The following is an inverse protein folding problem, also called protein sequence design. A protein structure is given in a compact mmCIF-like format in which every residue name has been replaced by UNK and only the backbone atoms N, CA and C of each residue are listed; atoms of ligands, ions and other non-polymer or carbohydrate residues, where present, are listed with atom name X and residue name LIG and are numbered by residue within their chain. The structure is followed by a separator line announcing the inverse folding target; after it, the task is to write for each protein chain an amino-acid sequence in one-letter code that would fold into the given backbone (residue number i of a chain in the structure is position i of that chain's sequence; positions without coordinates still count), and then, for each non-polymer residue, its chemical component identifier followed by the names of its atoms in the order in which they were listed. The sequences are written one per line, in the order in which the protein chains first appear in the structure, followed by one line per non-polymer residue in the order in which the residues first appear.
data_IF_634653145808
#
_entry.id   IF_634653145808
#
_cell.length_a   1.000
_cell.length_b   1.000
_cell.length_c   1.000
_cell.angle_alpha   90.00
_cell.angle_beta   90.00
_cell.angle_gamma   90.00
#
_symmetry.space_group_name_H-M   'P 1'
#
loop_
_entity.id
_entity.type
_entity.pdbx_description
1 polymer ?
#
# COMPACT_ATOMS: atom_id res chain seq x y z
N UNK A 1 -1.71 13.96 -36.84
CA UNK A 1 -1.42 14.80 -35.83
C UNK A 1 -0.98 14.14 -34.35
N UNK A 2 -0.72 13.34 -34.35
CA UNK A 2 -0.33 12.56 -33.26
C UNK A 2 1.15 12.23 -33.80
N UNK A 3 1.40 11.55 -34.86
CA UNK A 3 2.79 10.95 -35.16
C UNK A 3 3.48 11.97 -35.69
N UNK A 4 3.15 13.35 -36.08
CA UNK A 4 4.03 14.40 -35.90
C UNK A 4 4.32 14.90 -34.46
N UNK A 5 3.94 14.50 -33.28
CA UNK A 5 4.11 14.89 -32.24
C UNK A 5 4.61 14.57 -31.72
N UNK A 6 5.09 13.04 -31.98
CA UNK A 6 5.92 12.08 -31.84
C UNK A 6 7.56 11.75 -32.28
N UNK A 7 7.26 11.67 -33.64
CA UNK A 7 8.83 12.74 -33.91
C UNK A 7 9.60 13.53 -33.46
N UNK A 8 8.48 15.02 -33.09
CA UNK A 8 8.63 16.10 -32.46
C UNK A 8 9.48 15.72 -31.11
N UNK A 9 8.99 15.20 -30.36
CA UNK A 9 9.14 14.48 -29.05
C UNK A 9 10.52 13.53 -29.21
N UNK A 10 10.77 13.02 -29.82
CA UNK A 10 12.09 11.79 -30.23
C UNK A 10 13.32 12.80 -30.64
N UNK A 11 13.23 13.92 -30.85
CA UNK A 11 14.27 14.73 -31.63
C UNK A 11 15.24 15.96 -30.61
N UNK A 12 14.39 15.74 -29.15
CA UNK A 12 14.52 16.69 -28.44
C UNK A 12 15.40 15.82 -26.62
N UNK A 13 15.67 14.73 -26.90
CA UNK A 13 16.67 14.02 -26.13
C UNK A 13 18.11 14.61 -26.89
N UNK A 14 18.74 15.66 -25.87
CA UNK A 14 20.13 15.39 -25.44
C UNK A 14 20.80 14.36 -25.27
N UNK A 15 20.98 13.44 -26.26
CA UNK A 15 22.03 12.48 -25.82
C UNK A 15 23.59 12.59 -25.13
N UNK A 16 23.53 13.14 -23.94
CA UNK A 16 24.76 12.27 -23.39
C UNK A 16 24.96 10.90 -23.58
N UNK A 17 25.76 10.44 -24.51
CA UNK A 17 26.30 9.22 -25.11
C UNK A 17 27.02 8.43 -24.16
N UNK A 18 26.66 7.31 -23.76
CA UNK A 18 27.40 6.46 -22.19
C UNK A 18 29.15 6.79 -22.75
N UNK A 19 29.40 6.77 -23.93
CA UNK A 19 30.98 7.45 -24.40
C UNK A 19 31.34 8.20 -24.02
N UNK A 20 30.86 9.29 -24.10
CA UNK A 20 30.88 11.03 -23.75
C UNK A 20 31.09 10.85 -22.01
N UNK A 21 30.50 9.78 -21.49
CA UNK A 21 30.58 10.08 -19.82
C UNK A 21 31.73 8.87 -19.70
N UNK A 22 32.01 8.18 -20.19
CA UNK A 22 33.61 7.11 -19.97
C UNK A 22 34.73 7.98 -20.26
N UNK A 23 34.66 9.15 -22.03
CA UNK A 23 35.46 9.56 -21.92
C UNK A 23 36.21 11.11 -21.26
N UNK A 24 35.32 11.68 -20.26
CA UNK A 24 34.66 12.71 -19.06
C UNK A 24 35.66 12.16 -18.39
N UNK A 25 35.47 10.74 -17.71
CA UNK A 25 36.30 10.11 -16.65
C UNK A 25 37.61 9.59 -16.85
N UNK A 26 37.55 8.92 -18.14
CA UNK A 26 39.50 8.77 -18.68
C UNK A 26 39.85 10.32 -18.55
N UNK A 27 39.68 11.76 -18.39
CA UNK A 27 40.18 12.65 -18.06
C UNK A 27 40.42 13.03 -16.73
N UNK A 28 40.18 12.57 -15.41
CA UNK A 28 40.33 12.72 -13.99
C UNK A 28 41.29 12.04 -14.12
N UNK A 29 42.23 10.78 -14.47
CA UNK A 29 42.73 10.23 -14.29
C UNK A 29 44.02 10.70 -14.13
N UNK A 30 44.29 11.95 -15.01
CA UNK A 30 45.81 12.47 -15.15
C UNK A 30 46.31 13.68 -14.91
N UNK A 31 46.35 14.02 -13.72
CA UNK A 31 46.59 15.32 -13.25
C UNK A 31 45.85 16.09 -12.73
N UNK A 32 46.61 16.48 -11.17
CA UNK A 32 45.04 17.68 -10.61
C UNK A 32 45.59 18.90 -11.51
N UNK A 33 44.34 19.20 -12.05
CA UNK A 33 44.34 20.69 -12.33
C UNK A 33 42.71 21.30 -12.68
N UNK A 34 43.12 21.99 -11.44
CA UNK A 34 41.80 23.24 -10.79
C UNK A 34 41.15 23.89 -12.14
N UNK A 35 39.82 23.43 -11.89
CA UNK A 35 38.78 24.13 -12.54
C UNK A 35 37.93 25.49 -11.46
N UNK A 36 38.75 26.58 -11.42
CA UNK A 36 37.51 27.84 -11.53
C UNK A 36 37.50 28.11 -12.59
N UNK A 37 35.66 28.18 -12.88
CA UNK A 37 34.71 29.15 -13.07
C UNK A 37 33.47 28.01 -13.52
N UNK A 38 32.91 28.82 -12.61
CA UNK A 38 30.87 28.72 -12.42
C UNK A 38 30.27 27.14 -12.41
N UNK A 39 30.13 27.21 -11.45
CA UNK A 39 28.81 26.34 -10.73
C UNK A 39 28.94 24.75 -10.85
N UNK A 40 29.49 23.96 -10.13
CA UNK A 40 28.59 22.62 -9.43
C UNK A 40 29.94 22.17 -8.60
N UNK A 41 30.42 22.79 -7.38
CA UNK A 41 30.91 21.91 -6.77
C UNK A 41 29.91 21.41 -5.51
N UNK A 42 28.94 20.13 -6.01
CA UNK A 42 28.24 19.74 -4.82
C UNK A 42 27.85 18.24 -5.28
N UNK A 43 29.17 17.59 -5.64
CA UNK A 43 28.44 16.18 -5.79
C UNK A 43 29.20 15.76 -4.31
N UNK A 44 27.56 16.04 -3.59
CA UNK A 44 27.01 15.13 -2.37
C UNK A 44 27.81 13.76 -2.65
N UNK A 45 28.91 13.13 -2.36
CA UNK A 45 28.74 11.64 -2.37
C UNK A 45 27.67 10.74 -1.53
N UNK A 46 26.29 11.54 -1.46
CA UNK A 46 25.52 10.10 -0.56
C UNK A 46 25.99 8.86 -1.40
N UNK A 47 26.44 8.13 -0.37
CA UNK A 47 26.81 6.83 -0.17
C UNK A 47 25.06 6.43 -0.25
N UNK A 48 25.16 5.62 -1.42
CA UNK A 48 23.42 4.66 -1.48
C UNK A 48 23.98 3.77 -0.58
N UNK A 49 23.27 4.11 0.56
CA UNK A 49 22.93 3.16 1.55
C UNK A 49 22.00 1.93 1.67
N UNK A 50 22.40 0.79 1.50
CA UNK A 50 22.01 -0.63 0.53
C UNK A 50 21.29 -1.03 1.56
N UNK A 51 19.91 -1.27 1.66
CA UNK A 51 18.76 -1.08 2.58
C UNK A 51 18.83 -2.86 2.20
N UNK A 52 18.81 -3.38 3.68
CA UNK A 52 18.50 -4.76 3.67
C UNK A 52 17.21 -5.02 3.49
N UNK A 53 16.39 -6.12 2.62
CA UNK A 53 15.30 -6.70 2.33
C UNK A 53 15.52 -7.55 3.27
N UNK A 54 14.15 -8.13 3.88
CA UNK A 54 13.31 -6.98 4.22
C UNK A 54 13.48 -6.16 5.42
N UNK A 55 12.73 -5.23 5.43
CA UNK A 55 12.87 -4.46 5.96
C UNK A 55 13.08 -3.96 7.65
N UNK A 56 13.42 -3.47 8.49
CA UNK A 56 13.69 -3.59 10.02
C UNK A 56 12.17 -3.42 10.18
N UNK A 57 11.71 -3.98 11.75
CA UNK A 57 10.08 -3.90 12.06
C UNK A 57 10.67 -3.76 13.55
N UNK A 58 10.08 -2.30 13.91
CA UNK A 58 9.76 -2.04 15.22
C UNK A 58 7.91 -2.83 15.81
N UNK A 59 7.58 -3.58 16.78
CA UNK A 59 6.70 -3.87 17.40
C UNK A 59 5.50 -2.17 17.20
N UNK A 60 3.87 -2.46 16.63
CA UNK A 60 3.25 -1.01 16.74
C UNK A 60 2.05 -0.88 17.49
N UNK A 61 1.38 0.30 18.48
CA UNK A 61 0.40 0.58 19.14
C UNK A 61 -0.74 -0.03 18.09
N UNK A 62 -1.49 -0.99 18.08
CA UNK A 62 -2.59 -1.02 17.45
C UNK A 62 -3.20 0.00 17.20
N UNK A 63 -3.79 1.26 18.66
CA UNK A 63 -4.83 1.88 18.42
C UNK A 63 -4.00 2.88 17.69
N UNK A 64 -2.26 3.29 18.19
CA UNK A 64 -2.54 4.39 16.98
C UNK A 64 -1.92 4.20 15.86
N UNK A 65 -2.34 2.87 15.37
CA UNK A 65 -2.50 2.67 13.87
C UNK A 65 -3.82 2.62 13.38
N UNK A 66 -5.12 2.37 14.29
CA UNK A 66 -6.53 2.40 14.08
C UNK A 66 -6.67 3.85 13.89
N UNK A 67 -6.32 4.72 14.60
CA UNK A 67 -6.32 6.19 14.74
C UNK A 67 -5.69 6.72 13.42
N UNK A 68 -4.22 6.42 12.97
CA UNK A 68 -3.28 6.76 11.69
C UNK A 68 -4.43 6.43 10.28
N UNK A 69 -4.91 4.94 10.16
CA UNK A 69 -5.42 4.30 8.92
C UNK A 69 -7.16 5.23 8.91
N UNK A 70 -7.73 5.54 10.32
CA UNK A 70 -8.88 6.15 9.99
C UNK A 70 -9.07 7.36 9.51
N UNK A 71 -8.14 8.34 9.86
CA UNK A 71 -7.33 10.04 9.84
C UNK A 71 -7.71 9.82 8.18
N UNK A 72 -5.99 9.26 8.04
CA UNK A 72 -5.70 9.25 6.39
C UNK A 72 -6.15 8.68 5.50
N UNK A 73 -7.47 7.75 5.76
CA UNK A 73 -8.58 7.49 5.17
C UNK A 73 -9.07 9.11 3.90
N UNK A 74 -9.38 9.60 5.18
CA UNK A 74 -10.06 11.02 4.36
C UNK A 74 -8.91 12.18 3.99
N UNK A 75 -7.49 11.80 3.74
CA UNK A 75 -6.75 12.31 2.95
C UNK A 75 -6.47 11.75 1.59
N UNK A 76 -6.46 10.41 1.87
CA UNK A 76 -5.65 10.10 0.32
C UNK A 76 -6.15 8.63 0.22
N UNK A 77 -7.74 8.34 0.78
CA UNK A 77 -8.46 7.29 0.94
C UNK A 77 -7.83 5.63 0.95
N UNK A 78 -8.13 4.69 0.44
CA UNK A 78 -7.94 3.50 1.42
C UNK A 78 -6.51 2.95 1.65
N UNK A 79 -6.11 2.71 0.30
CA UNK A 79 -4.68 2.48 0.14
C UNK A 79 -3.52 2.90 0.34
N UNK A 80 -3.87 4.21 0.69
CA UNK A 80 -2.76 5.52 1.51
C UNK A 80 -3.12 5.31 2.72
N UNK A 81 -3.92 4.97 3.43
CA UNK A 81 -4.95 5.14 4.45
C UNK A 81 -3.47 3.81 5.17
N UNK A 82 -4.14 3.00 4.76
CA UNK A 82 -3.55 1.35 5.69
C UNK A 82 -1.98 0.96 5.39
N UNK A 83 -1.73 1.60 4.08
CA UNK A 83 0.19 1.96 3.52
C UNK A 83 0.53 2.59 4.78
N UNK A 84 0.29 3.90 4.87
CA UNK A 84 0.80 4.82 6.25
C UNK A 84 0.60 4.56 7.57
N UNK A 85 -0.56 4.17 7.85
CA UNK A 85 -0.94 3.55 9.39
C UNK A 85 0.23 2.42 9.87
N UNK A 86 1.12 1.74 9.18
CA UNK A 86 2.24 0.90 9.11
C UNK A 86 3.41 1.21 8.99
N UNK A 87 3.22 2.18 7.64
CA UNK A 87 4.94 2.82 7.62
C UNK A 87 5.20 4.31 8.29
N UNK A 88 4.39 5.02 8.93
CA UNK A 88 4.97 6.46 9.16
C UNK A 88 4.89 5.88 10.57
N UNK A 89 4.39 4.98 11.12
CA UNK A 89 5.20 4.83 12.27
C UNK A 89 6.62 4.14 12.56
N UNK A 90 6.81 3.54 11.65
CA UNK A 90 8.08 2.72 11.86
C UNK A 90 8.92 3.79 10.68
N UNK A 91 8.55 4.87 10.08
CA UNK A 91 9.30 6.36 9.69
C UNK A 91 9.69 6.83 10.79
N UNK A 92 8.93 6.94 11.93
CA UNK A 92 9.60 7.47 13.37
C UNK A 92 10.16 6.31 14.16
N UNK A 93 9.95 5.37 14.48
CA UNK A 93 10.30 4.10 14.96
C UNK A 93 12.02 3.74 14.35
N UNK A 94 12.11 3.46 13.40
CA UNK A 94 13.19 2.80 12.51
C UNK A 94 14.22 3.69 12.51
N UNK A 95 13.22 4.43 11.03
CA UNK A 95 13.66 5.97 9.92
C UNK A 95 14.28 4.97 8.60
N UNK A 96 15.67 5.42 7.97
CA UNK A 96 15.59 4.43 7.05
C UNK A 96 15.56 3.10 7.02
N UNK A 97 14.93 2.11 6.19
CA UNK A 97 14.76 2.56 4.19
C UNK A 97 12.78 3.17 4.37
N UNK A 98 12.25 3.62 5.45
CA UNK A 98 10.80 3.50 5.82
C UNK A 98 10.69 5.18 5.07
N UNK A 99 11.85 6.34 5.88
CA UNK A 99 11.63 7.86 5.57
C UNK A 99 12.45 7.90 4.05
N UNK A 100 12.74 6.83 3.17
CA UNK A 100 13.16 7.65 1.83
C UNK A 100 11.37 6.70 1.32
N UNK A 101 10.59 6.25 1.70
CA UNK A 101 9.56 5.62 1.09
C UNK A 101 8.70 6.66 0.74
N UNK A 102 7.86 6.81 -0.78
CA UNK A 102 7.15 8.27 -1.04
C UNK A 102 5.64 7.32 -0.98
N UNK A 103 5.03 7.46 0.67
CA UNK A 103 3.92 6.28 0.95
C UNK A 103 2.55 7.35 -0.36
N UNK A 104 2.67 8.15 -0.35
CA UNK A 104 1.77 9.00 -1.31
C UNK A 104 1.72 8.15 -2.53
N UNK A 105 2.30 7.78 -2.98
CA UNK A 105 2.56 6.55 -4.43
C UNK A 105 1.56 5.69 -4.18
N UNK A 106 1.05 5.08 -3.04
CA UNK A 106 0.27 4.23 -2.63
C UNK A 106 -1.23 4.51 -3.02
N UNK A 107 -1.15 5.67 -3.00
CA UNK A 107 -3.00 6.82 -3.52
C UNK A 107 -3.92 5.65 -4.23
N UNK A 108 -2.79 5.08 -5.42
CA UNK A 108 -3.91 5.04 -6.48
C UNK A 108 -4.28 3.71 -6.75
N UNK A 109 -4.35 2.82 -5.47
CA UNK A 109 -4.64 1.67 -5.10
C UNK A 109 -6.19 1.82 -4.44
N UNK A 110 -6.75 3.45 -4.54
CA UNK A 110 -8.06 3.45 -4.16
C UNK A 110 -8.91 2.98 -4.86
N UNK A 111 -10.19 2.68 -4.45
CA UNK A 111 -11.74 2.17 -4.94
C UNK A 111 -11.08 1.12 -5.90
N UNK A 112 -9.94 0.52 -5.20
CA UNK A 112 -9.61 -1.24 -5.93
C UNK A 112 -9.23 -0.96 -7.70
N UNK A 113 -7.82 -0.03 -7.07
CA UNK A 113 -7.47 0.66 -8.30
C UNK A 113 -7.90 1.19 -8.96
N UNK A 114 -7.56 3.22 -9.07
CA UNK A 114 -8.36 4.06 -9.69
C UNK A 114 -9.44 4.21 -9.82
N UNK A 115 -10.32 3.01 -8.70
CA UNK A 115 -12.02 3.04 -8.99
C UNK A 115 -12.42 1.76 -9.58
N UNK A 116 -11.65 0.91 -9.93
CA UNK A 116 -11.62 -0.40 -11.25
C UNK A 116 -12.88 -1.01 -9.92
N UNK A 117 -12.73 -1.15 -8.44
CA UNK A 117 -13.71 -2.00 -7.75
C UNK A 117 -12.77 -3.44 -7.83
N UNK A 118 -11.66 -3.41 -7.83
CA UNK A 118 -11.04 -4.89 -7.93
C UNK A 118 -10.38 -4.89 -6.34
N UNK A 119 -9.16 -5.64 -6.28
CA UNK A 119 -9.00 -5.66 -4.93
C UNK A 119 -9.15 -4.54 -4.10
N UNK A 120 -9.91 -4.54 -2.90
CA UNK A 120 -9.72 -3.84 -2.11
C UNK A 120 -8.86 -2.67 -1.84
N UNK A 121 -8.61 -1.63 -1.55
CA UNK A 121 -7.43 -0.57 -1.42
C UNK A 121 -7.24 -1.34 -0.34
N UNK A 122 -7.30 -1.02 1.17
CA UNK A 122 -7.57 -1.63 2.26
C UNK A 122 -6.79 -2.62 2.41
N UNK A 123 -6.54 -3.89 1.72
CA UNK A 123 -6.05 -4.93 1.43
C UNK A 123 -4.46 -4.37 0.31
N UNK A 124 -4.25 -3.95 -0.65
CA UNK A 124 -3.41 -3.48 -1.62
C UNK A 124 -2.45 -2.90 -0.63
N UNK A 125 -2.60 -1.86 0.03
CA UNK A 125 -2.17 -0.72 1.56
C UNK A 125 -1.28 -2.27 2.12
N UNK A 126 -1.88 -2.88 2.42
CA UNK A 126 -1.27 -3.80 3.82
C UNK A 126 -0.32 -4.90 2.98
N UNK A 127 -0.36 -5.18 1.50
CA UNK A 127 0.12 -6.00 0.90
C UNK A 127 1.39 -5.26 0.66
N UNK A 128 1.66 -4.38 0.27
CA UNK A 128 2.83 -3.19 0.25
C UNK A 128 3.60 -3.38 1.68
N UNK A 129 2.74 -2.72 2.49
CA UNK A 129 3.49 -2.67 4.20
C UNK A 129 4.07 -4.21 4.43
N UNK A 130 3.17 -5.23 4.60
CA UNK A 130 3.56 -6.74 4.72
C UNK A 130 4.92 -6.86 3.84
N UNK A 131 4.75 -6.71 2.77
CA UNK A 131 6.01 -7.19 1.62
C UNK A 131 7.20 -6.58 2.09
N UNK A 132 7.19 -5.18 2.43
CA UNK A 132 8.41 -4.35 3.24
C UNK A 132 9.00 -4.70 4.57
N UNK A 133 7.69 -5.15 4.90
CA UNK A 133 8.46 -5.89 6.60
C UNK A 133 8.48 -7.17 7.10
N UNK A 134 8.08 -7.82 6.22
CA UNK A 134 8.49 -9.55 6.46
C UNK A 134 8.66 -10.10 5.33
N UNK A 135 8.85 -9.27 4.07
CA UNK A 135 8.61 -10.04 2.60
C UNK A 135 8.27 -11.57 2.68
N UNK A 136 8.74 -12.40 1.92
CA UNK A 136 7.87 -13.59 2.10
C UNK A 136 6.60 -14.02 3.06
N UNK A 137 7.30 -14.19 4.72
CA UNK A 137 5.97 -14.04 5.46
C UNK A 137 5.11 -13.24 5.46
N UNK A 138 5.37 -11.68 4.60
CA UNK A 138 4.65 -10.88 4.60
C UNK A 138 2.89 -11.57 3.69
N UNK A 139 3.63 -12.15 2.44
CA UNK A 139 2.51 -12.69 1.65
C UNK A 139 1.45 -13.67 2.35
N UNK A 140 1.91 -14.37 3.21
CA UNK A 140 1.50 -15.09 4.58
C UNK A 140 0.39 -14.08 5.35
N UNK A 141 1.04 -13.27 5.88
CA UNK A 141 0.37 -12.57 6.92
C UNK A 141 -0.73 -12.16 6.08
N UNK A 142 -0.61 -11.60 4.77
CA UNK A 142 -1.53 -10.81 3.80
C UNK A 142 -2.75 -11.62 3.51
N UNK A 143 -2.26 -12.95 2.94
CA UNK A 143 -3.31 -14.21 2.78
C UNK A 143 -4.44 -14.29 3.83
N UNK A 144 -3.62 -14.19 5.25
CA UNK A 144 -4.56 -14.48 6.63
C UNK A 144 -5.32 -12.99 7.14
N UNK A 145 -4.87 -11.95 6.39
CA UNK A 145 -5.80 -10.82 6.33
C UNK A 145 -6.90 -10.60 5.72
N UNK A 146 -6.72 -11.26 4.22
CA UNK A 146 -7.57 -11.36 3.38
C UNK A 146 -8.83 -12.31 3.67
N UNK A 147 -8.44 -13.63 4.31
CA UNK A 147 -9.21 -14.38 4.24
C UNK A 147 -10.00 -13.87 5.64
N UNK A 148 -9.25 -13.10 6.80
CA UNK A 148 -9.93 -12.48 8.13
C UNK A 148 -11.24 -11.31 7.26
N UNK A 149 -10.66 -10.73 6.56
CA UNK A 149 -11.61 -9.50 5.67
C UNK A 149 -12.61 -10.10 5.06
N UNK A 150 -12.85 -11.19 4.50
CA UNK A 150 -13.87 -11.76 3.81
C UNK A 150 -14.96 -12.42 4.90
N UNK A 151 -14.30 -12.74 5.36
CA UNK A 151 -15.45 -13.49 6.63
C UNK A 151 -15.78 -12.77 7.77
N UNK A 152 -15.36 -11.56 7.82
CA UNK A 152 -15.68 -10.48 9.39
C UNK A 152 -16.88 -9.73 8.76
N UNK A 153 -17.57 -9.77 10.28
CA UNK A 153 -18.38 -8.18 9.66
C UNK A 153 -18.03 -7.08 10.68
N UNK A 154 -17.47 -6.60 9.20
CA UNK A 154 -17.31 -5.09 8.94
C UNK A 154 -17.91 -3.60 8.99
N UNK A 155 -17.73 -2.89 9.46
CA UNK A 155 -16.28 -2.13 10.29
C UNK A 155 -16.78 -2.41 11.92
N UNK A 156 -15.74 -3.20 12.59
CA UNK A 156 -15.61 -2.71 13.99
C UNK A 156 -15.34 -1.57 15.17
N UNK A 157 -13.94 -1.24 14.27
CA UNK A 157 -13.55 0.24 14.99
C UNK A 157 -14.50 1.02 14.91
N UNK A 158 -14.60 1.93 15.84
CA UNK A 158 -15.41 2.87 16.64
C UNK A 158 -14.88 4.05 16.44
N UNK A 159 -14.33 5.31 16.08
CA UNK A 159 -13.80 6.56 16.22
C UNK A 159 -14.28 6.98 16.76
N UNK A 160 -13.34 7.89 18.14
CA UNK A 160 -14.25 8.92 19.01
C UNK A 160 -14.59 10.23 18.12
N UNK A 161 -14.63 10.73 17.13
CA UNK A 161 -14.96 11.63 16.30
C UNK A 161 -15.58 11.20 15.10
N UNK A 162 -16.95 10.13 14.43
CA UNK A 162 -17.09 9.52 13.61
C UNK A 162 -17.58 10.85 12.80
N UNK A 163 -17.50 10.41 11.42
CA UNK A 163 -18.02 12.13 9.96
C UNK A 163 -18.87 12.10 9.63
N UNK A 164 -19.79 10.57 10.26
CA UNK A 164 -20.99 10.02 10.40
C UNK A 164 -21.59 8.99 10.95
N UNK A 165 -22.83 9.00 11.38
CA UNK A 165 -23.17 7.85 11.85
C UNK A 165 -23.43 6.48 10.61
N UNK A 166 -22.84 5.43 10.92
CA UNK A 166 -23.49 3.97 10.12
C UNK A 166 -23.81 3.05 11.04
N UNK A 167 -25.00 2.31 10.25
CA UNK A 167 -26.04 1.55 11.01
C UNK A 167 -25.68 0.09 11.02
N UNK A 168 -24.83 -0.24 10.33
CA UNK A 168 -24.65 -1.97 9.83
C UNK A 168 -23.27 -2.36 9.59
N UNK A 169 -23.12 -3.53 9.85
CA UNK A 169 -21.99 -4.10 9.42
C UNK A 169 -22.24 -5.51 8.18
N UNK A 170 -21.25 -5.53 7.53
CA UNK A 170 -21.83 -6.94 6.74
C UNK A 170 -20.18 -8.06 6.58
N UNK A 171 -20.41 -9.03 6.77
CA UNK A 171 -19.49 -10.06 5.84
C UNK A 171 -19.09 -9.79 4.17
N UNK A 172 -18.33 -9.57 3.42
CA UNK A 172 -18.42 -9.15 2.57
C UNK A 172 -17.97 -10.40 1.66
N UNK A 173 -17.54 -11.42 1.72
CA UNK A 173 -17.27 -12.78 1.01
C UNK A 173 -16.49 -12.63 -0.06
N UNK A 174 -15.61 -11.31 -0.10
CA UNK A 174 -14.73 -11.41 -1.40
C UNK A 174 -13.75 -10.14 -1.18
N UNK A 175 -12.44 -10.04 -1.40
CA UNK A 175 -11.72 -9.47 -1.15
C UNK A 175 -11.73 -8.24 -2.43
N UNK A 176 -12.80 -8.08 -3.00
CA UNK A 176 -13.01 -7.25 -4.08
C UNK A 176 -14.00 -6.11 -3.58
N UNK A 177 -13.38 -5.20 -3.91
CA UNK A 177 -14.08 -3.35 -3.41
C UNK A 177 -15.28 -3.72 -3.52
N UNK A 178 -15.76 -3.61 -5.36
CA UNK A 178 -17.10 -3.66 -5.80
C UNK A 178 -18.03 -4.78 -4.97
N UNK A 179 -17.57 -5.65 -4.14
CA UNK A 179 -18.90 -6.78 -3.73
C UNK A 179 -18.73 -6.73 -2.57
N UNK A 180 -17.87 -5.96 -2.06
CA UNK A 180 -17.71 -5.37 -0.46
C UNK A 180 -18.21 -4.44 0.30
N UNK A 181 -18.23 -3.75 -0.81
CA UNK A 181 -18.68 -2.20 -0.74
C UNK A 181 -20.34 -2.13 -0.85
N UNK A 182 -20.84 -2.59 -2.18
CA UNK A 182 -22.31 -3.14 -2.45
C UNK A 182 -22.75 -3.71 -2.09
N UNK A 183 -22.57 -4.77 -0.74
CA UNK A 183 -23.57 -5.61 0.26
C UNK A 183 -23.31 -4.52 1.11
N UNK A 184 -22.65 -4.52 1.53
CA UNK A 184 -22.76 -3.30 3.02
C UNK A 184 -23.66 -2.13 2.75
N UNK A 185 -23.38 -1.40 1.23
CA UNK A 185 -24.42 -0.11 0.96
C UNK A 185 -25.86 -1.03 0.97
N UNK A 186 -26.08 -2.05 0.06
CA UNK A 186 -27.02 -2.18 0.04
C UNK A 186 -28.09 -2.64 1.22
N UNK A 187 -27.13 -3.40 2.48
CA UNK A 187 -27.37 -3.48 3.78
C UNK A 187 -28.42 -2.25 4.95
N UNK A 188 -26.95 -1.10 4.58
CA UNK A 188 -27.36 0.42 5.32
C UNK A 188 -28.35 0.97 4.35
N UNK A 189 -28.64 0.20 3.16
CA UNK A 189 -30.18 1.12 2.32
C UNK A 189 -29.32 2.77 1.89
N UNK A 190 -28.26 3.00 1.72
CA UNK A 190 -27.70 4.13 1.07
C UNK A 190 -26.89 3.52 -0.08
N UNK A 191 -26.72 4.72 -1.24
CA UNK A 191 -25.79 5.15 -2.68
C UNK A 191 -24.72 5.05 -2.50
N UNK A 192 -23.74 5.08 -3.77
CA UNK A 192 -22.32 5.01 -3.66
C UNK A 192 -21.81 6.07 -3.03
N UNK A 193 -22.42 7.41 -3.20
CA UNK A 193 -21.72 8.26 -3.38
C UNK A 193 -22.19 9.05 -2.01
N UNK A 194 -22.18 8.18 -0.65
CA UNK A 194 -22.66 8.62 0.65
C UNK A 194 -21.72 9.45 1.64
N UNK A 195 -21.70 9.94 2.72
CA UNK A 195 -20.97 10.61 3.73
C UNK A 195 -20.85 8.60 4.39
N UNK A 196 -21.87 8.09 4.31
CA UNK A 196 -22.17 6.78 5.06
C UNK A 196 -21.25 5.87 4.39
N UNK A 197 -21.39 5.53 3.45
CA UNK A 197 -19.57 4.82 2.59
C UNK A 197 -18.55 5.35 2.85
N UNK A 198 -18.33 6.24 2.87
CA UNK A 198 -16.98 7.34 3.10
C UNK A 198 -16.62 7.04 4.57
N UNK A 199 -17.25 7.22 5.48
CA UNK A 199 -17.08 6.90 6.93
C UNK A 199 -16.78 5.20 6.74
N UNK A 200 -17.52 3.96 6.36
CA UNK A 200 -17.42 2.89 6.40
C UNK A 200 -16.17 2.42 5.89
N UNK A 201 -15.82 3.34 5.28
CA UNK A 201 -14.65 2.57 4.03
C UNK A 201 -13.22 3.24 5.18
N UNK A 202 -13.29 4.25 6.12
CA UNK A 202 -12.34 4.93 6.91
C UNK A 202 -12.25 4.18 8.13
N UNK A 203 -13.34 3.50 8.64
CA UNK A 203 -13.33 2.11 10.10
C UNK A 203 -12.78 1.28 9.43
N UNK A 204 -13.50 0.82 8.33
CA UNK A 204 -12.98 -0.24 8.27
C UNK A 204 -10.96 -0.44 7.32
N UNK A 205 -10.52 0.75 6.97
CA UNK A 205 -9.20 1.19 7.07
C UNK A 205 -8.32 0.52 8.20
N UNK A 206 -8.90 0.70 9.19
CA UNK A 206 -8.63 1.11 11.03
C UNK A 206 -8.80 -0.24 11.13
N UNK A 207 -9.52 -1.04 11.03
CA UNK A 207 -9.80 -2.29 11.24
C UNK A 207 -9.08 -3.40 10.53
N UNK A 208 -8.41 -3.10 9.39
CA UNK A 208 -7.94 -3.84 8.54
C UNK A 208 -6.54 -3.60 8.67
N UNK A 209 -5.99 -2.19 9.33
CA UNK A 209 -4.62 -2.36 9.75
C UNK A 209 -4.49 -2.44 11.32
N UNK A 210 -5.40 -2.64 12.27
CA UNK A 210 -4.68 -3.34 13.06
C UNK A 210 -4.89 -4.73 13.22
N UNK A 211 -5.76 -5.40 12.64
CA UNK A 211 -5.62 -6.78 12.63
C UNK A 211 -4.36 -7.60 11.68
N UNK A 212 -3.69 -6.53 11.22
CA UNK A 212 -2.61 -6.60 10.06
C UNK A 212 -1.11 -6.77 11.06
N UNK A 213 -1.13 -5.52 11.99
CA UNK A 213 -0.21 -5.13 13.06
C UNK A 213 -0.37 -6.07 13.87
N UNK A 214 -1.38 -6.39 14.73
CA UNK A 214 -1.35 -7.52 15.57
C UNK A 214 -0.64 -8.78 15.35
N UNK A 215 -0.82 -9.06 13.65
CA UNK A 215 -0.19 -10.23 12.78
C UNK A 215 1.48 -9.91 13.08
N UNK A 216 1.56 -9.26 12.66
CA UNK A 216 2.84 -8.70 12.58
C UNK A 216 3.60 -8.38 13.86
N UNK A 217 2.88 -7.85 14.70
CA UNK A 217 3.66 -8.20 16.27
C UNK A 217 4.03 -9.79 16.63
N UNK A 218 3.10 -10.30 16.74
CA UNK A 218 3.01 -11.48 16.73
C UNK A 218 4.00 -12.46 15.99
N UNK A 219 4.62 -12.03 14.61
CA UNK A 219 5.53 -12.59 13.76
C UNK A 219 6.94 -12.22 14.26
N UNK A 220 6.54 -11.14 14.38
CA UNK A 220 8.28 -10.42 15.22
C UNK A 220 8.55 -10.67 16.85
N UNK A 221 7.43 -11.60 17.09
CA UNK A 221 7.94 -12.36 18.73
C UNK A 221 8.01 -13.81 18.05
N UNK A 222 8.02 -14.37 17.03
CA UNK A 222 8.17 -15.79 16.88
C UNK A 222 6.54 -16.61 16.69
N UNK A 223 5.65 -16.02 17.08
CA UNK A 223 4.23 -16.22 17.78
C UNK A 223 3.27 -16.66 16.43
N UNK A 224 3.37 -15.99 15.03
CA UNK A 224 2.62 -15.58 14.24
C UNK A 224 2.77 -17.47 13.69
N UNK A 225 1.75 -18.24 13.22
CA UNK A 225 1.62 -19.19 12.53
C UNK A 225 0.72 -18.67 11.51
N UNK A 226 0.75 -19.34 9.95
CA UNK A 226 0.24 -19.03 9.30
C UNK A 226 -1.46 -20.20 9.30
N UNK A 227 -2.29 -19.24 9.20
CA UNK A 227 -3.74 -20.08 9.36
C UNK A 227 -3.90 -20.54 8.37
N UNK A 228 -3.67 -19.63 7.29
CA UNK A 228 -4.65 -19.89 5.14
C UNK A 228 -3.41 -20.52 4.55
N UNK A 229 -3.58 -21.57 4.07
CA UNK A 229 -2.52 -21.68 2.81
C UNK A 229 -2.44 -21.38 1.08
N UNK A 230 -2.17 -21.77 0.46
CA UNK A 230 -1.91 -20.86 -0.98
C UNK A 230 -4.10 -21.11 -1.53
N UNK A 231 -4.48 -20.58 -1.76
CA UNK A 231 -6.08 -20.29 -2.02
C UNK A 231 -6.41 -21.27 -3.69
N UNK A 232 -5.26 -20.62 -4.18
CA UNK A 232 -5.66 -21.14 -5.58
C UNK A 232 -4.79 -22.36 -5.81
N UNK A 233 -3.85 -23.07 -4.81
CA UNK A 233 -4.18 -24.80 -4.76
C UNK A 233 -5.07 -25.26 -3.87
N UNK A 234 -5.28 -25.04 -2.58
CA UNK A 234 -6.40 -25.32 -2.35
C UNK A 234 -7.78 -25.86 -2.84
N UNK A 235 -7.94 -25.03 -4.07
CA UNK A 235 -9.37 -25.26 -4.77
C UNK A 235 -8.90 -25.43 -6.21
N UNK A 236 -7.23 -25.36 -6.17
CA UNK A 236 -7.35 -25.83 -7.76
C UNK A 236 -7.60 -25.33 -9.11
N UNK A 237 -8.26 -23.83 -9.07
CA UNK A 237 -8.32 -22.75 -10.07
C UNK A 237 -8.13 -21.61 -9.29
N UNK A 238 -7.42 -20.38 -10.33
CA UNK A 238 -7.92 -19.32 -10.14
C UNK A 238 -8.77 -18.81 -8.79
N UNK A 239 -8.73 -18.07 -7.69
CA UNK A 239 -8.90 -18.43 -6.65
C UNK A 239 -10.41 -17.10 -6.35
N UNK A 240 -11.46 -16.89 -6.65
CA UNK A 240 -12.81 -16.71 -5.98
C UNK A 240 -13.40 -18.02 -5.39
N UNK A 241 -13.83 -18.21 -4.36
CA UNK A 241 -14.57 -19.96 -4.62
C UNK A 241 -16.08 -19.54 -3.87
N UNK A 242 -16.50 -18.58 -4.45
CA UNK A 242 -18.01 -17.97 -4.09
C UNK A 242 -19.07 -17.54 -5.31
N UNK A 243 -18.15 -17.60 -6.57
CA UNK A 243 -18.99 -17.56 -7.84
C UNK A 243 -20.26 -17.38 -7.99
N UNK A 244 -20.42 -18.54 -7.38
CA UNK A 244 -21.86 -18.82 -7.74
C UNK A 244 -23.19 -18.00 -6.55
N UNK A 245 -22.25 -17.50 -5.83
CA UNK A 245 -23.04 -16.69 -4.63
C UNK A 245 -24.32 -15.63 -5.66
N UNK A 246 -23.35 -15.23 -6.51
CA UNK A 246 -23.59 -13.85 -7.89
C UNK A 246 -24.15 -14.35 -9.38
N UNK A 247 -23.18 -15.35 -9.58
CA UNK A 247 -23.78 -16.12 -10.96
C UNK A 247 -24.82 -16.96 -10.93
N UNK A 248 -25.17 -17.57 -10.03
CA UNK A 248 -26.24 -18.74 -9.79
C UNK A 248 -27.83 -18.06 -9.66
N UNK A 249 -28.19 -16.85 -9.81
CA UNK A 249 -29.03 -16.43 -9.62
C UNK A 249 -29.94 -15.83 -10.89
#
# INVERSE_FOLDING_TARGET
MVEKIVEKIMQEETKVSRRGLLIGAGKVAAGAAIITAGGLTLVSETEARETKYPWPYKKLDPEKVARIAYENWYKDYCCYATASAILIPLQEAVGEPYTSFPIISTRWGHGGAVGWGTLCGTLTGIGIATGLVAGKDGEKILNDVIYWYTQTQLPIYTPKSPKTKIKNVSKSDSPLCHISVGRWMKKEGVQFFTPQRKERCARLSADVAVYTVELLNAWADGKYVPVHGSQAKTHNRPAQNNCMDCHSK
#
